data_IF_511876317263
#
_entry.id   IF_511876317263
#
_cell.length_a   1.000
_cell.length_b   1.000
_cell.length_c   1.000
_cell.angle_alpha   90.00
_cell.angle_beta   90.00
_cell.angle_gamma   90.00
#
_symmetry.space_group_name_H-M   'P 1'
#
loop_
_entity.id
_entity.type
_entity.pdbx_description
1 polymer ?
#
# COMPACT_ATOMS: atom_id res chain seq x y z
N UNK A 1 25.31 -21.49 -9.67
CA UNK A 1 24.08 -21.20 -10.13
C UNK A 1 23.40 -19.53 -9.95
N UNK A 2 23.87 -18.86 -8.90
CA UNK A 2 23.58 -18.00 -8.67
C UNK A 2 23.72 -16.82 -9.75
N UNK A 3 24.88 -16.98 -10.10
CA UNK A 3 25.60 -16.05 -11.40
C UNK A 3 25.26 -16.42 -12.11
N UNK A 4 24.27 -16.87 -12.94
CA UNK A 4 23.54 -17.36 -14.26
C UNK A 4 22.15 -17.44 -13.96
N UNK A 5 21.89 -16.69 -12.47
CA UNK A 5 20.17 -17.38 -13.06
C UNK A 5 19.48 -15.72 -13.45
N UNK A 6 18.17 -15.98 -14.19
CA UNK A 6 17.41 -14.95 -14.39
C UNK A 6 16.78 -14.33 -13.26
N UNK A 7 16.58 -12.67 -13.40
CA UNK A 7 15.63 -12.75 -11.86
C UNK A 7 14.50 -12.63 -12.16
N UNK A 8 14.03 -13.82 -11.15
CA UNK A 8 12.85 -14.18 -11.38
C UNK A 8 12.12 -15.69 -11.56
N UNK A 9 13.33 -16.37 -12.07
CA UNK A 9 13.30 -17.40 -11.98
C UNK A 9 13.79 -18.03 -10.38
N UNK A 10 13.38 -19.08 -9.66
CA UNK A 10 13.14 -19.37 -8.19
C UNK A 10 13.88 -20.74 -7.79
N UNK A 11 14.22 -21.68 -9.13
CA UNK A 11 14.89 -23.00 -9.01
C UNK A 11 16.04 -22.71 -8.83
N UNK A 12 17.08 -21.73 -9.42
CA UNK A 12 18.64 -21.32 -9.38
C UNK A 12 18.89 -21.55 -7.57
N UNK A 13 17.87 -20.13 -7.28
CA UNK A 13 18.35 -19.54 -5.87
C UNK A 13 17.93 -20.77 -5.15
N UNK A 14 16.73 -21.81 -4.96
CA UNK A 14 16.61 -22.66 -4.49
C UNK A 14 17.49 -23.83 -4.52
N UNK A 15 18.22 -24.27 -5.57
CA UNK A 15 19.37 -25.36 -5.77
C UNK A 15 20.39 -24.55 -4.90
N UNK A 16 20.55 -23.43 -5.08
CA UNK A 16 22.09 -22.64 -4.36
C UNK A 16 22.21 -22.86 -2.84
N UNK A 17 20.73 -23.03 -2.39
CA UNK A 17 20.75 -23.26 -0.87
C UNK A 17 20.63 -24.44 -0.66
N UNK A 18 20.32 -25.54 -1.27
CA UNK A 18 20.36 -26.98 -1.60
C UNK A 18 21.55 -27.16 -1.38
N UNK A 19 22.76 -26.44 -2.20
CA UNK A 19 24.36 -27.05 -2.36
C UNK A 19 25.45 -26.36 -0.78
N UNK A 20 25.06 -25.16 -0.54
CA UNK A 20 25.53 -24.57 0.03
C UNK A 20 25.21 -24.85 1.50
N UNK A 21 23.89 -24.34 2.08
CA UNK A 21 23.47 -25.18 3.63
C UNK A 21 24.17 -26.31 3.84
N UNK A 22 24.02 -27.24 3.89
CA UNK A 22 25.12 -28.39 4.39
C UNK A 22 26.60 -28.29 4.81
N UNK A 23 27.10 -27.30 4.24
CA UNK A 23 28.47 -26.52 4.73
C UNK A 23 28.99 -25.66 5.52
N UNK A 24 27.46 -25.24 5.76
CA UNK A 24 27.25 -23.44 6.99
C UNK A 24 28.44 -23.67 8.21
N UNK A 25 28.83 -25.24 8.99
CA UNK A 25 29.68 -25.06 9.89
C UNK A 25 31.00 -24.55 9.23
N UNK A 26 31.96 -25.44 8.48
CA UNK A 26 33.19 -25.08 7.34
C UNK A 26 33.31 -23.60 7.08
N UNK A 27 32.14 -22.88 6.93
CA UNK A 27 32.47 -21.72 5.87
C UNK A 27 31.77 -20.09 7.00
N UNK A 28 31.08 -20.56 8.34
CA UNK A 28 30.34 -19.97 9.06
C UNK A 28 30.81 -18.12 9.39
N UNK A 29 31.97 -18.09 9.39
CA UNK A 29 32.72 -17.07 9.19
C UNK A 29 33.57 -16.06 7.56
N UNK A 30 32.83 -16.86 6.82
CA UNK A 30 33.55 -16.69 5.22
C UNK A 30 32.51 -15.88 4.69
N UNK A 31 33.11 -14.43 4.03
CA UNK A 31 32.16 -13.47 3.92
C UNK A 31 31.50 -13.89 2.47
N UNK A 32 32.99 -14.56 1.38
CA UNK A 32 31.82 -15.15 0.14
C UNK A 32 30.54 -16.08 0.43
N UNK A 33 30.93 -16.77 1.10
CA UNK A 33 30.00 -17.82 1.09
C UNK A 33 28.53 -17.64 2.03
N UNK A 34 28.48 -16.70 3.05
CA UNK A 34 27.43 -15.91 3.99
C UNK A 34 26.71 -14.89 2.47
N UNK A 35 27.48 -14.18 1.92
CA UNK A 35 26.89 -13.62 1.45
C UNK A 35 25.69 -14.10 0.05
N UNK A 36 26.23 -15.55 -0.47
CA UNK A 36 25.73 -15.89 -1.44
C UNK A 36 24.76 -16.65 -0.83
N UNK A 37 24.75 -17.25 -0.02
CA UNK A 37 23.27 -17.24 0.88
C UNK A 37 22.35 -16.45 0.98
N UNK A 38 22.71 -15.39 1.57
CA UNK A 38 21.80 -14.86 2.06
C UNK A 38 21.38 -14.35 0.26
N UNK A 39 22.20 -13.77 -0.86
CA UNK A 39 21.58 -13.09 -2.02
C UNK A 39 20.46 -14.58 -2.87
N UNK A 40 20.65 -15.82 -2.23
CA UNK A 40 19.88 -16.30 -2.36
C UNK A 40 18.18 -16.70 -1.85
N UNK A 41 18.44 -16.30 -0.75
CA UNK A 41 17.15 -15.93 0.33
C UNK A 41 16.76 -14.81 0.07
N UNK A 42 17.29 -13.40 -0.40
CA UNK A 42 16.76 -12.43 -1.03
C UNK A 42 16.28 -12.49 -2.30
N UNK A 43 16.47 -12.95 -3.39
CA UNK A 43 15.80 -13.32 -4.79
C UNK A 43 14.44 -14.24 -4.64
N UNK A 44 14.73 -15.19 -3.24
CA UNK A 44 13.23 -16.01 -2.84
C UNK A 44 12.34 -15.17 -2.04
N UNK A 45 12.48 -13.79 -1.77
CA UNK A 45 11.52 -13.22 -0.97
C UNK A 45 11.51 -13.09 0.60
N UNK A 46 12.58 -14.23 0.82
CA UNK A 46 12.74 -14.42 2.02
C UNK A 46 14.10 -13.63 2.83
N UNK A 47 13.23 -12.66 3.24
CA UNK A 47 14.25 -11.12 3.69
C UNK A 47 14.95 -11.31 5.03
N UNK A 48 13.84 -12.26 5.77
CA UNK A 48 14.58 -12.63 7.70
C UNK A 48 15.55 -13.78 7.07
N UNK A 49 15.55 -14.21 6.92
CA UNK A 49 17.01 -15.44 6.63
C UNK A 49 18.14 -15.13 5.65
N UNK A 50 17.80 -13.95 4.90
CA UNK A 50 18.78 -13.00 4.22
C UNK A 50 19.33 -11.64 4.90
N UNK A 51 18.65 -11.68 6.08
CA UNK A 51 19.03 -10.39 6.83
C UNK A 51 20.53 -10.95 7.56
N UNK A 52 20.07 -12.31 8.30
CA UNK A 52 20.93 -12.56 9.34
C UNK A 52 22.26 -13.28 8.51
N UNK A 53 22.04 -13.74 6.99
CA UNK A 53 23.09 -13.66 6.53
C UNK A 53 24.25 -12.92 5.87
N UNK A 54 23.29 -11.59 5.34
CA UNK A 54 23.92 -10.86 5.08
C UNK A 54 24.55 -9.89 6.16
N UNK A 55 23.95 -9.44 7.14
CA UNK A 55 24.78 -9.53 8.73
C UNK A 55 26.07 -9.90 8.78
N UNK A 56 26.05 -11.42 9.17
CA UNK A 56 27.34 -12.32 8.95
C UNK A 56 28.63 -11.76 8.03
N UNK A 57 27.93 -11.61 6.84
CA UNK A 57 28.92 -11.29 6.00
C UNK A 57 29.15 -10.19 6.34
N UNK A 58 28.61 -9.01 6.31
CA UNK A 58 29.40 -7.65 6.80
C UNK A 58 30.28 -7.89 8.17
N UNK A 59 29.84 -8.80 8.66
CA UNK A 59 30.81 -8.62 10.25
C UNK A 59 32.12 -9.18 9.69
N UNK A 60 32.08 -10.60 8.36
CA UNK A 60 33.34 -10.59 7.94
C UNK A 60 34.02 -10.15 6.81
N UNK A 61 33.88 -8.99 6.27
CA UNK A 61 34.19 -7.69 5.45
C UNK A 61 33.46 -6.66 6.12
N UNK A 62 34.05 -5.88 6.97
CA UNK A 62 33.73 -4.56 7.46
C UNK A 62 33.95 -3.42 6.21
N UNK A 63 32.70 -2.47 5.90
CA UNK A 63 32.68 -1.83 5.16
C UNK A 63 32.69 -1.71 3.65
N UNK A 64 31.63 -3.33 3.45
CA UNK A 64 31.41 -3.74 1.95
C UNK A 64 30.07 -3.11 1.81
N UNK A 65 30.24 -1.94 0.78
CA UNK A 65 29.00 -1.51 1.17
C UNK A 65 27.70 -1.87 0.08
N UNK A 66 28.03 -2.97 -0.72
CA UNK A 66 27.06 -3.45 -1.42
C UNK A 66 26.23 -4.89 -0.24
N UNK A 67 26.73 -4.92 0.39
CA UNK A 67 26.62 -5.81 2.07
C UNK A 67 25.85 -4.46 2.22
N UNK A 68 25.46 -3.45 2.93
CA UNK A 68 25.63 -2.81 3.79
C UNK A 68 23.97 -2.31 3.24
N UNK A 69 23.67 -2.70 1.27
CA UNK A 69 22.56 -2.02 1.18
C UNK A 69 21.62 -3.38 0.83
N UNK A 70 22.19 -3.74 0.59
CA UNK A 70 21.27 -5.13 1.30
C UNK A 70 20.85 -5.76 2.37
N UNK A 71 21.25 -5.45 3.31
CA UNK A 71 20.88 -5.06 4.63
C UNK A 71 19.60 -4.55 5.20
N UNK A 72 20.31 -3.12 4.54
CA UNK A 72 19.47 -2.08 4.52
C UNK A 72 17.58 -1.99 3.54
N UNK A 73 17.95 -2.71 2.55
CA UNK A 73 16.92 -3.33 2.07
C UNK A 73 16.05 -4.12 2.56
N UNK A 74 16.72 -5.18 2.88
CA UNK A 74 15.86 -6.13 3.42
C UNK A 74 15.36 -6.20 5.09
N UNK A 75 15.97 -5.03 5.80
CA UNK A 75 15.32 -4.03 6.96
C UNK A 75 14.22 -3.35 6.25
N UNK A 76 14.48 -2.56 5.65
CA UNK A 76 13.41 -1.81 5.01
C UNK A 76 11.93 -2.52 4.81
N UNK A 77 12.32 -3.95 3.80
CA UNK A 77 11.00 -4.89 3.56
C UNK A 77 10.57 -5.85 4.78
N UNK A 78 11.18 -5.97 5.42
CA UNK A 78 10.62 -6.31 6.85
C UNK A 78 9.89 -5.65 7.57
N UNK A 79 10.22 -4.11 8.12
CA UNK A 79 9.34 -3.21 8.02
C UNK A 79 8.23 -2.81 7.15
N UNK A 80 7.98 -3.34 6.42
CA UNK A 80 6.38 -3.27 5.48
C UNK A 80 5.47 -3.81 5.96
N UNK A 81 4.31 -3.37 6.30
CA UNK A 81 3.33 -3.92 6.47
C UNK A 81 3.06 -5.59 5.88
N UNK A 82 2.92 -6.51 6.09
CA UNK A 82 2.11 -7.79 5.72
C UNK A 82 0.57 -8.10 5.99
N UNK A 83 0.46 -8.49 4.81
CA UNK A 83 -1.16 -8.93 4.52
C UNK A 83 -1.17 -10.47 4.57
N UNK A 84 -1.77 -11.24 5.46
CA UNK A 84 -2.66 -12.51 4.72
C UNK A 84 -3.25 -12.65 4.03
N UNK A 85 -4.42 -11.71 3.51
CA UNK A 85 -4.80 -11.59 2.24
C UNK A 85 -4.23 -10.33 1.19
N UNK A 86 -4.46 -11.04 -0.22
CA UNK A 86 -4.14 -10.51 -1.34
C UNK A 86 -5.30 -8.99 -1.68
N UNK A 87 -4.66 -7.58 -2.11
CA UNK A 87 -4.86 -6.84 -2.40
C UNK A 87 -6.45 -6.79 -2.77
N UNK A 88 -7.17 -7.54 -3.83
CA UNK A 88 -8.18 -8.12 -4.59
C UNK A 88 -9.56 -8.44 -2.89
N UNK A 89 -8.76 -9.68 -2.39
CA UNK A 89 -9.53 -9.71 -1.30
C UNK A 89 -10.10 -8.94 0.00
N UNK A 90 -9.34 -8.10 0.15
CA UNK A 90 -9.49 -6.89 0.86
C UNK A 90 -10.22 -6.17 0.37
N UNK A 91 -9.92 -5.62 -0.88
CA UNK A 91 -10.70 -4.77 -1.58
C UNK A 91 -12.03 -4.88 -1.29
N UNK A 92 -12.74 -6.60 -1.78
CA UNK A 92 -13.82 -7.04 -1.38
C UNK A 92 -14.92 -6.84 -0.22
N UNK A 93 -13.74 -6.97 0.96
CA UNK A 93 -13.94 -7.27 2.22
C UNK A 93 -14.12 -5.94 2.34
N UNK A 94 -13.71 -4.69 2.03
CA UNK A 94 -13.98 -3.78 2.38
C UNK A 94 -15.24 -3.04 2.23
N UNK A 95 -15.29 -3.43 0.68
CA UNK A 95 -16.69 -3.07 -0.03
C UNK A 95 -18.05 -3.53 0.64
N UNK A 96 -17.41 -5.07 1.28
CA UNK A 96 -18.64 -5.47 1.68
C UNK A 96 -19.37 -4.76 3.07
N UNK A 97 -17.88 -4.32 4.10
CA UNK A 97 -18.21 -3.63 4.79
C UNK A 97 -18.93 -2.46 4.76
N UNK A 98 -18.33 -1.40 3.39
CA UNK A 98 -19.08 -0.24 3.36
C UNK A 98 -20.75 -0.33 2.84
N UNK A 99 -21.26 -1.28 2.03
CA UNK A 99 -22.35 -1.72 1.61
C UNK A 99 -23.23 -1.53 2.85
N UNK A 100 -22.53 -2.77 4.42
CA UNK A 100 -23.57 -2.56 5.23
C UNK A 100 -23.67 -1.44 5.91
N UNK A 101 -22.93 -0.37 5.85
CA UNK A 101 -23.05 0.67 6.41
C UNK A 101 -23.70 2.05 5.97
N UNK A 102 -23.80 1.90 4.30
CA UNK A 102 -23.48 3.45 3.71
C UNK A 102 -25.25 3.84 3.91
N UNK A 103 -25.94 2.74 4.15
CA UNK A 103 -27.39 3.48 4.53
C UNK A 103 -27.29 4.23 5.96
N UNK A 104 -26.57 3.65 6.47
CA UNK A 104 -26.62 4.27 8.03
C UNK A 104 -26.04 5.82 7.67
N UNK A 105 -24.10 6.03 7.03
CA UNK A 105 -23.98 6.77 6.49
C UNK A 105 -24.76 8.23 5.76
N UNK A 106 -25.62 8.14 5.16
CA UNK A 106 -26.17 8.59 4.44
C UNK A 106 -27.84 9.01 5.34
N UNK A 107 -27.70 8.08 5.99
CA UNK A 107 -29.21 9.03 7.15
C UNK A 107 -27.83 9.95 7.70
N UNK A 108 -27.17 9.57 8.20
CA UNK A 108 -26.34 10.59 9.28
C UNK A 108 -25.94 11.86 8.45
N UNK A 109 -25.92 11.85 7.28
CA UNK A 109 -25.18 13.21 6.37
C UNK A 109 -26.67 13.69 6.53
N UNK A 110 -27.80 13.15 6.22
CA UNK A 110 -29.14 14.07 5.75
C UNK A 110 -29.61 14.70 7.17
N UNK A 111 -29.66 13.75 8.68
CA UNK A 111 -29.74 14.38 9.39
C UNK A 111 -29.43 15.53 10.02
N UNK A 112 -27.79 15.44 9.91
CA UNK A 112 -26.81 16.21 11.00
C UNK A 112 -27.15 17.53 10.28
N UNK A 113 -27.79 18.53 10.56
CA UNK A 113 -27.87 19.42 10.09
C UNK A 113 -26.85 20.65 10.86
N UNK A 114 -25.89 20.38 11.40
CA UNK A 114 -25.40 21.07 12.47
C UNK A 114 -23.94 20.76 12.45
N UNK A 115 -23.75 19.50 11.88
CA UNK A 115 -22.48 18.79 11.64
C UNK A 115 -21.59 18.50 12.74
N UNK A 116 -22.77 18.01 14.06
CA UNK A 116 -21.77 17.37 15.00
C UNK A 116 -21.64 16.20 14.79
N UNK A 117 -21.91 15.35 14.17
CA UNK A 117 -21.94 14.00 13.98
C UNK A 117 -20.89 13.43 12.61
N UNK A 118 -19.52 14.84 12.61
CA UNK A 118 -18.56 14.26 11.40
C UNK A 118 -17.72 13.55 12.07
N UNK A 119 -17.49 13.33 13.40
CA UNK A 119 -16.33 12.15 13.81
C UNK A 119 -16.62 10.69 13.43
N UNK A 120 -18.08 10.48 13.98
CA UNK A 120 -18.67 9.14 13.89
C UNK A 120 -18.59 8.54 12.23
N UNK A 121 -18.98 9.85 11.32
CA UNK A 121 -19.47 9.30 9.90
C UNK A 121 -17.88 9.10 9.58
N UNK A 122 -16.64 9.48 9.73
CA UNK A 122 -14.88 9.64 9.41
C UNK A 122 -14.73 8.38 9.87
N UNK A 123 -15.63 7.76 11.42
CA UNK A 123 -14.69 6.49 12.09
C UNK A 123 -15.48 5.43 11.11
N UNK A 124 -16.54 5.21 11.26
CA UNK A 124 -17.44 4.68 10.14
C UNK A 124 -17.15 3.99 9.05
N UNK A 125 -16.86 4.78 8.15
CA UNK A 125 -16.36 4.62 7.19
C UNK A 125 -15.20 4.61 6.83
N UNK A 126 -13.94 5.16 7.79
CA UNK A 126 -12.67 4.64 7.84
C UNK A 126 -12.78 3.03 8.32
N UNK A 127 -13.58 2.84 9.54
CA UNK A 127 -13.99 1.55 9.40
C UNK A 127 -13.45 0.52 8.85
N UNK A 128 -14.60 0.71 7.84
CA UNK A 128 -14.85 0.08 6.25
C UNK A 128 -13.71 0.11 5.30
N UNK A 129 -13.13 1.02 5.63
CA UNK A 129 -12.23 1.13 4.25
C UNK A 129 -10.60 0.35 4.31
N UNK A 130 -10.37 0.53 6.06
CA UNK A 130 -9.43 0.30 6.34
C UNK A 130 -8.32 -1.23 6.28
N UNK A 131 -9.43 -2.36 6.00
CA UNK A 131 -8.96 -3.48 5.43
C UNK A 131 -7.98 -3.69 4.37
N UNK A 132 -8.66 -2.60 3.29
CA UNK A 132 -7.91 -2.23 1.78
C UNK A 132 -7.34 -1.29 1.93
N UNK A 133 -7.49 0.03 2.46
CA UNK A 133 -6.76 1.40 2.68
C UNK A 133 -7.00 1.85 3.41
N UNK A 134 -5.69 1.39 4.66
CA UNK A 134 -5.29 1.56 6.18
C UNK A 134 -5.03 3.03 5.95
N UNK A 135 -3.68 3.57 5.38
CA UNK A 135 -3.35 5.26 5.58
C UNK A 135 -4.17 5.92 4.70
N UNK A 136 -5.28 6.27 4.42
CA UNK A 136 -5.70 6.74 2.76
C UNK A 136 -6.98 7.59 3.62
N UNK A 137 -6.35 8.60 3.51
CA UNK A 137 -7.14 10.23 3.83
C UNK A 137 -8.44 9.85 2.78
N UNK A 138 -9.61 9.92 3.40
CA UNK A 138 -10.98 10.23 2.24
C UNK A 138 -11.64 11.78 3.00
N UNK A 139 -13.07 12.09 1.86
CA UNK A 139 -13.99 12.92 2.05
C UNK A 139 -15.08 12.28 2.16
N UNK A 140 -15.94 12.61 2.69
CA UNK A 140 -17.37 12.50 2.32
C UNK A 140 -18.52 13.79 1.68
N UNK A 141 -18.96 14.22 0.88
CA UNK A 141 -19.85 14.64 0.35
C UNK A 141 -21.35 14.37 -0.03
N UNK A 142 -22.09 15.91 -0.30
CA UNK A 142 -23.08 15.84 -1.39
C UNK A 142 -23.05 16.14 -2.35
N UNK A 143 -23.63 16.09 -3.42
CA UNK A 143 -23.11 17.18 -5.21
C UNK A 143 -24.85 17.54 -5.26
N UNK A 144 -25.77 17.43 -4.42
CA UNK A 144 -26.78 17.41 -4.58
C UNK A 144 -27.92 16.36 -5.55
N UNK A 145 -27.66 15.55 -6.03
CA UNK A 145 -27.48 14.01 -6.59
C UNK A 145 -27.55 12.90 -6.08
N UNK A 146 -26.13 12.79 -5.87
CA UNK A 146 -25.36 11.81 -5.27
C UNK A 146 -24.72 11.95 -3.73
N UNK A 147 -24.11 10.93 -2.45
CA UNK A 147 -23.41 11.32 -1.95
C UNK A 147 -22.00 11.13 -2.68
N UNK A 148 -20.90 11.46 -2.11
CA UNK A 148 -19.30 11.33 -2.39
C UNK A 148 -18.63 10.80 -1.37
N UNK A 149 -17.62 9.36 -1.53
CA UNK A 149 -16.70 9.14 -1.46
C UNK A 149 -15.74 9.87 -2.23
N UNK A 150 -14.51 10.75 -1.32
CA UNK A 150 -13.42 11.27 -2.16
C UNK A 150 -12.35 10.80 -1.90
N UNK A 151 -11.46 9.75 -2.20
CA UNK A 151 -10.26 8.60 -1.64
C UNK A 151 -9.20 10.24 -2.05
N UNK A 152 -8.01 10.22 -1.24
CA UNK A 152 -6.58 11.36 -1.39
C UNK A 152 -5.83 10.16 -2.26
N UNK A 153 -5.21 10.56 -2.94
CA UNK A 153 -3.66 10.15 -3.23
C UNK A 153 -2.81 11.36 -2.35
N UNK A 154 -2.94 12.00 -1.97
CA UNK A 154 -1.96 13.16 -1.17
C UNK A 154 -0.54 13.67 -1.84
N UNK A 155 -0.99 13.26 -3.20
CA UNK A 155 -0.12 13.36 -3.97
C UNK A 155 1.24 12.94 -4.40
N UNK A 156 0.84 11.52 -4.04
CA UNK A 156 1.93 10.24 -4.08
C UNK A 156 1.38 9.58 -4.75
N UNK A 157 1.82 9.31 -6.43
CA UNK A 157 1.50 9.04 -7.86
C UNK A 157 1.38 7.15 -7.40
N UNK A 158 2.37 6.82 -6.21
CA UNK A 158 2.33 5.24 -5.75
C UNK A 158 0.91 4.70 -5.11
N UNK A 159 0.23 5.87 -4.78
CA UNK A 159 -1.42 4.96 -4.23
C UNK A 159 -1.93 5.92 -5.33
N UNK A 160 -2.37 6.05 -6.21
CA UNK A 160 -3.21 6.11 -7.13
C UNK A 160 -3.70 4.80 -7.71
N UNK A 161 -2.57 3.52 -8.08
CA UNK A 161 -2.97 2.54 -8.38
C UNK A 161 -4.16 1.58 -7.48
N UNK A 162 -3.75 1.48 -6.46
CA UNK A 162 -4.95 1.11 -5.51
C UNK A 162 -5.81 1.59 -5.54
N UNK A 163 -5.83 3.13 -5.19
CA UNK A 163 -7.10 3.78 -5.35
C UNK A 163 -7.93 3.63 -6.43
N UNK A 164 -7.89 3.86 -7.56
CA UNK A 164 -8.22 3.44 -9.17
C UNK A 164 -8.70 1.87 -8.90
N UNK A 165 -8.26 0.97 -8.46
CA UNK A 165 -8.57 -0.14 -8.63
C UNK A 165 -9.87 -0.44 -7.22
N UNK A 166 -9.46 0.44 -6.45
CA UNK A 166 -10.54 0.26 -5.37
C UNK A 166 -11.82 0.43 -5.92
N UNK A 167 -11.43 2.09 -6.43
CA UNK A 167 -12.66 2.66 -6.82
C UNK A 167 -13.85 1.81 -7.88
N UNK A 168 -13.00 1.29 -9.05
CA UNK A 168 -13.68 0.24 -10.14
C UNK A 168 -14.23 -1.63 -9.05
N UNK A 169 -13.54 -1.21 -8.16
CA UNK A 169 -14.53 -2.59 -7.78
C UNK A 169 -15.04 -2.03 -6.71
N UNK A 170 -16.03 -0.58 -6.75
CA UNK A 170 -17.13 -0.77 -5.97
C UNK A 170 -18.17 -1.62 -6.63
N UNK A 171 -19.32 -2.16 -5.60
CA UNK A 171 -20.34 -2.37 -5.92
C UNK A 171 -21.59 -1.50 -6.52
N UNK A 172 -22.55 -1.97 -7.71
CA UNK A 172 -23.45 -1.48 -8.54
C UNK A 172 -24.43 -1.18 -7.03
N UNK A 173 -24.90 -1.50 -6.37
CA UNK A 173 -25.89 -1.10 -4.99
C UNK A 173 -25.25 0.07 -4.70
N UNK A 174 -23.79 0.36 -4.04
CA UNK A 174 -23.36 1.06 -3.42
C UNK A 174 -23.53 2.61 -4.45
N UNK A 175 -22.59 2.19 -5.76
CA UNK A 175 -23.28 3.33 -7.06
C UNK A 175 -24.12 3.80 -7.23
N UNK A 176 -25.67 2.77 -6.93
CA UNK A 176 -26.64 3.79 -6.96
C UNK A 176 -27.00 5.39 -6.27
N UNK A 177 -26.20 5.14 -5.17
CA UNK A 177 -26.66 6.16 -4.23
C UNK A 177 -25.04 7.44 -3.67
N UNK A 178 -23.94 6.43 -4.35
CA UNK A 178 -22.87 7.32 -4.10
C UNK A 178 -21.98 7.30 -5.58
N UNK A 179 -21.08 8.55 -5.38
CA UNK A 179 -20.21 8.95 -6.79
C UNK A 179 -18.48 8.22 -5.90
N UNK A 180 -17.99 7.20 -6.42
CA UNK A 180 -16.66 7.17 -6.00
C UNK A 180 -15.39 7.82 -6.70
N UNK A 181 -14.44 9.23 -6.05
CA UNK A 181 -13.68 9.42 -6.53
C UNK A 181 -12.33 9.46 -6.35
N UNK A 182 -11.50 9.48 -7.06
CA UNK A 182 -10.36 9.29 -6.85
C UNK A 182 -9.31 10.70 -6.84
N UNK A 183 -8.81 11.72 -5.94
CA UNK A 183 -8.47 13.23 -6.32
C UNK A 183 -10.05 14.05 -5.93
N UNK A 184 -10.01 15.07 -5.40
CA UNK A 184 -11.36 16.12 -5.52
C UNK A 184 -11.41 16.27 -7.03
N UNK A 185 -12.39 16.26 -7.15
CA UNK A 185 -13.38 16.79 -8.55
C UNK A 185 -13.05 18.01 -9.12
N UNK A 186 -12.78 19.09 -10.42
CA UNK A 186 -12.79 20.12 -10.04
C UNK A 186 -14.03 20.49 -9.94
N UNK A 187 -14.13 22.12 -9.06
CA UNK A 187 -15.50 22.63 -8.14
C UNK A 187 -16.24 23.35 -9.75
N UNK A 188 -17.21 23.00 -10.14
CA UNK A 188 -18.08 23.87 -10.97
C UNK A 188 -17.97 25.42 -10.64
N UNK A 189 -17.63 25.51 -9.88
CA UNK A 189 -18.17 27.33 -8.89
C UNK A 189 -16.72 27.19 -8.48
N UNK A 190 -15.63 26.58 -8.85
CA UNK A 190 -14.12 27.22 -8.55
C UNK A 190 -14.24 28.44 -8.97
N UNK A 191 -14.16 29.88 -7.97
CA UNK A 191 -13.92 31.66 -8.22
C UNK A 191 -12.34 31.41 -7.21
N UNK A 192 -11.20 32.30 -8.05
CA UNK A 192 -10.42 32.79 -7.61
C UNK A 192 -10.26 34.04 -7.43
N UNK A 193 -10.32 34.98 -6.89
CA UNK A 193 -10.68 36.30 -6.33
C UNK A 193 -8.91 36.90 -5.89
N UNK A 194 -8.47 37.48 -6.80
CA UNK A 194 -7.05 37.80 -6.44
C UNK A 194 -7.56 39.38 -6.84
N UNK A 195 -7.34 40.67 -6.04
CA UNK A 195 -7.85 41.97 -5.85
C UNK A 195 -8.81 42.20 -6.76
N UNK A 196 -8.94 42.88 -8.07
CA UNK A 196 -9.60 43.34 -9.23
C UNK A 196 -10.31 42.08 -10.15
N UNK A 197 -9.21 40.93 -10.17
CA UNK A 197 -9.00 39.60 -10.92
C UNK A 197 -10.25 39.07 -10.15
N UNK A 198 -11.15 38.37 -11.28
CA UNK A 198 -12.02 37.26 -10.96
C UNK A 198 -11.41 36.18 -12.35
N UNK A 199 -10.64 35.27 -11.35
CA UNK A 199 -10.53 33.88 -12.32
C UNK A 199 -11.83 32.78 -12.30
N UNK A 200 -12.96 32.45 -12.88
CA UNK A 200 -13.31 31.63 -13.08
C UNK A 200 -13.43 30.11 -13.84
N UNK A 201 -13.87 28.36 -13.28
CA UNK A 201 -13.05 27.51 -13.90
C UNK A 201 -13.32 27.36 -15.02
N UNK A 202 -14.22 28.58 -16.06
CA UNK A 202 -14.25 28.44 -17.31
C UNK A 202 -13.86 29.07 -18.26
N UNK A 203 -12.59 29.64 -17.09
CA UNK A 203 -11.99 31.14 -18.21
C UNK A 203 -10.52 30.02 -18.50
#
# INVERSE_FOLDING_TARGET
YIAVADIGEREPFEKALELLTPHEEHFAEDHCWNYRIASAYYFLDEEGPALRYFEKALKARLGDKDTQEYIDDCRRRLSLPRFEKNFRERTREAWAAFTQIEGSLRQIMDTDETHQRGEELIEKCGNALKTALRDTSFELGFNGEKYELILSPEGLRSRLFPLVYFQQQAPESVLEHWNIWVGRQPSKDFMLRAGDMEIRAED
#
